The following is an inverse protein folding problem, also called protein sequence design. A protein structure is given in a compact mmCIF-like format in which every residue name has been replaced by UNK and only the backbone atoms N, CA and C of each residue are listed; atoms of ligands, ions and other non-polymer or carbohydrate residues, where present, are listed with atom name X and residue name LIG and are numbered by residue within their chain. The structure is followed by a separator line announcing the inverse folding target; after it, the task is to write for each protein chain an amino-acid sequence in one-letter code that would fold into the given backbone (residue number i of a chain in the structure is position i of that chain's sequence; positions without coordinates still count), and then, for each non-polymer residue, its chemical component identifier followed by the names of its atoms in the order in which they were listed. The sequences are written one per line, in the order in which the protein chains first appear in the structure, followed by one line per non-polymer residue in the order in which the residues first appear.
data_IF_300754732502
#
_entry.id   IF_300754732502
#
_cell.length_a   1.000
_cell.length_b   1.000
_cell.length_c   1.000
_cell.angle_alpha   90.00
_cell.angle_beta   90.00
_cell.angle_gamma   90.00
#
_symmetry.space_group_name_H-M   'P 1'
#
loop_
_entity.id
_entity.type
_entity.pdbx_description
1 polymer ?
#
# COMPACT_ATOMS: atom_id res chain seq x y z
N UNK A 1 15.65 -10.56 -7.98
CA UNK A 1 14.33 -9.62 -8.81
C UNK A 1 15.06 -8.62 -8.96
N UNK A 2 14.86 -8.38 -10.72
CA UNK A 2 15.13 -6.85 -10.87
C UNK A 2 13.62 -6.16 -10.44
N UNK A 3 14.32 -4.69 -10.23
CA UNK A 3 13.26 -3.67 -10.24
C UNK A 3 12.37 -4.06 -11.12
N UNK A 4 12.41 -3.78 -12.93
CA UNK A 4 11.22 -4.14 -13.32
C UNK A 4 10.42 -5.26 -13.41
N UNK A 5 11.13 -6.54 -12.57
CA UNK A 5 10.34 -7.40 -12.45
C UNK A 5 9.18 -7.26 -11.46
N UNK A 6 9.76 -6.40 -10.66
CA UNK A 6 9.02 -5.96 -9.25
C UNK A 6 8.38 -5.08 -9.47
N UNK A 7 8.25 -4.35 -10.64
CA UNK A 7 7.75 -2.97 -11.15
C UNK A 7 6.10 -4.19 -12.02
N UNK A 8 6.62 -4.66 -12.64
CA UNK A 8 5.68 -5.48 -13.59
C UNK A 8 5.05 -6.68 -12.85
N UNK A 9 5.12 -7.15 -11.95
CA UNK A 9 4.60 -7.56 -10.82
C UNK A 9 3.22 -7.06 -10.07
N UNK A 10 3.65 -5.80 -9.52
CA UNK A 10 3.16 -5.15 -9.05
C UNK A 10 1.63 -4.53 -10.28
N UNK A 11 2.33 -4.00 -11.26
CA UNK A 11 1.22 -3.45 -12.87
C UNK A 11 0.23 -4.71 -12.73
N UNK A 12 1.05 -6.01 -12.93
CA UNK A 12 -0.03 -7.17 -12.82
C UNK A 12 -1.00 -7.43 -12.14
N UNK A 13 -0.98 -7.00 -10.30
CA UNK A 13 -1.79 -7.12 -8.81
C UNK A 13 -3.04 -6.14 -9.56
N UNK A 14 -2.44 -4.83 -9.48
CA UNK A 14 -3.23 -3.66 -9.61
C UNK A 14 -4.52 -4.03 -11.53
N UNK A 15 -4.00 -4.30 -12.40
CA UNK A 15 -4.42 -4.66 -13.23
C UNK A 15 -5.58 -5.97 -12.86
N UNK A 16 -5.10 -6.78 -11.94
CA UNK A 16 -6.28 -7.47 -11.26
C UNK A 16 -7.24 -7.27 -10.68
N UNK A 17 -7.05 -6.17 -9.77
CA UNK A 17 -7.70 -5.74 -8.55
C UNK A 17 -9.04 -5.22 -9.34
N UNK A 18 -10.24 -5.51 -8.80
CA UNK A 18 -11.18 -4.94 -9.02
C UNK A 18 -11.47 -3.37 -8.14
N UNK A 19 -12.27 -2.60 -8.46
CA UNK A 19 -13.26 -1.37 -7.84
C UNK A 19 -11.99 -0.23 -8.17
N UNK A 20 -11.10 -0.35 -9.40
CA UNK A 20 -10.03 0.03 -9.47
C UNK A 20 -10.75 1.27 -10.71
N UNK A 21 -10.74 2.53 -10.04
CA UNK A 21 -11.11 3.84 -11.00
C UNK A 21 -10.62 4.52 -11.54
N UNK A 22 -9.01 4.51 -10.91
CA UNK A 22 -7.58 5.02 -11.76
C UNK A 22 -6.53 4.83 -10.88
N UNK A 23 -5.55 4.77 -11.68
CA UNK A 23 -4.04 3.88 -11.50
C UNK A 23 -2.80 4.92 -11.95
N UNK A 24 -1.86 5.68 -11.09
CA UNK A 24 -0.64 5.94 -11.57
C UNK A 24 0.83 5.03 -11.20
N UNK A 25 1.58 4.86 -11.64
CA UNK A 25 2.75 3.82 -11.44
C UNK A 25 3.97 4.34 -12.26
N UNK A 26 4.80 4.62 -11.19
CA UNK A 26 6.22 5.29 -12.08
C UNK A 26 7.28 4.38 -10.61
N UNK A 27 8.88 5.06 -11.57
CA UNK A 27 9.82 3.72 -11.37
C UNK A 27 11.04 4.16 -11.30
N UNK A 28 12.17 4.85 -10.51
CA UNK A 28 13.11 5.14 -10.59
C UNK A 28 14.17 4.58 -10.46
N UNK A 29 15.13 4.26 -11.27
CA UNK A 29 16.65 3.26 -10.73
C UNK A 29 17.22 4.23 -9.99
N UNK A 30 18.16 3.83 -9.22
CA UNK A 30 19.18 5.03 -8.57
C UNK A 30 20.51 4.16 -8.13
N UNK A 31 21.06 4.06 -9.44
CA UNK A 31 22.97 3.38 -9.48
C UNK A 31 23.41 3.70 -8.20
N UNK A 32 24.33 2.30 -7.81
CA UNK A 32 24.34 1.23 -8.42
C UNK A 32 23.29 0.33 -7.91
N UNK A 33 22.76 -0.16 -6.96
CA UNK A 33 22.09 -0.75 -6.10
C UNK A 33 20.32 -0.13 -5.47
N UNK A 34 19.82 0.42 -6.09
CA UNK A 34 18.68 1.19 -5.38
C UNK A 34 17.61 1.05 -6.70
N UNK A 35 16.38 0.88 -6.28
CA UNK A 35 15.00 1.50 -6.97
C UNK A 35 14.48 2.60 -6.10
N UNK A 36 13.25 3.29 -6.26
CA UNK A 36 12.21 3.31 -6.13
C UNK A 36 10.93 3.14 -6.49
N UNK A 37 9.77 2.64 -6.32
CA UNK A 37 8.59 2.52 -6.36
C UNK A 37 7.77 3.90 -5.98
N UNK A 38 6.85 3.86 -6.91
CA UNK A 38 5.46 5.10 -6.10
C UNK A 38 4.31 4.70 -6.57
N UNK A 39 3.11 4.46 -6.19
CA UNK A 39 2.10 4.10 -6.83
C UNK A 39 0.64 4.75 -6.17
N UNK A 40 -0.21 5.11 -6.96
CA UNK A 40 -2.07 5.61 -6.42
C UNK A 40 -2.72 4.68 -7.17
N UNK A 41 -3.18 4.60 -5.93
CA UNK A 41 -4.64 3.41 -6.78
C UNK A 41 -6.14 4.40 -6.22
N UNK A 42 -6.85 4.92 -6.98
CA UNK A 42 -8.34 5.47 -6.67
C UNK A 42 -8.93 4.47 -6.67
N UNK A 43 -10.03 3.97 -6.18
CA UNK A 43 -11.27 3.33 -5.97
C UNK A 43 -12.33 3.95 -6.62
N UNK A 44 -13.21 2.75 -6.55
CA UNK A 44 -14.68 3.95 -6.89
C UNK A 44 -15.74 4.23 -6.26
N UNK A 45 -15.14 3.91 -4.57
CA UNK A 45 -15.90 4.62 -3.65
C UNK A 45 -14.87 5.83 -3.38
N UNK A 46 -13.82 6.20 -4.21
CA UNK A 46 -13.40 7.83 -3.97
C UNK A 46 -12.05 7.50 -2.62
N UNK A 47 -12.02 6.44 -2.48
CA UNK A 47 -10.79 6.00 -1.79
C UNK A 47 -9.61 6.01 -1.84
N UNK A 48 -8.55 6.28 -1.81
CA UNK A 48 -6.97 6.38 -2.53
C UNK A 48 -6.29 5.21 -1.46
N UNK A 49 -5.17 4.46 -1.95
CA UNK A 49 -4.02 3.58 -1.29
C UNK A 49 -3.22 4.53 -2.60
N UNK A 50 -1.99 5.04 -1.53
CA UNK A 50 -0.68 5.96 -2.08
C UNK A 50 0.27 4.89 -1.54
N UNK A 51 1.31 4.88 -2.55
CA UNK A 51 2.41 3.65 -1.93
C UNK A 51 3.63 3.96 -2.40
N UNK A 52 4.70 3.70 -1.55
CA UNK A 52 6.16 4.01 -2.04
C UNK A 52 7.27 2.55 -1.29
N UNK A 53 7.82 2.31 -2.56
CA UNK A 53 8.78 0.60 -2.13
C UNK A 53 10.12 1.68 -2.63
N UNK A 54 10.90 1.66 -1.48
CA UNK A 54 12.47 1.38 -1.57
C UNK A 54 13.32 0.50 -1.42
N UNK A 55 13.99 -0.01 -2.83
CA UNK A 55 14.72 -1.35 -2.99
C UNK A 55 16.23 -1.06 -2.88
N UNK A 56 16.73 -2.25 -2.42
CA UNK A 56 18.09 -2.46 -2.35
C UNK A 56 18.08 -3.78 -3.35
N UNK A 57 18.63 -3.59 -4.78
CA UNK A 57 18.37 -4.18 -5.71
C UNK A 57 19.63 -5.18 -6.09
N UNK A 58 20.75 -5.08 -5.39
CA UNK A 58 21.98 -6.44 -4.72
C UNK A 58 22.22 -6.07 -3.87
N UNK A 59 22.54 -8.08 -3.85
CA UNK A 59 22.31 -9.05 -4.68
C UNK A 59 20.57 -9.62 -5.37
N UNK A 60 20.11 -9.51 -4.83
CA UNK A 60 18.23 -9.50 -4.78
C UNK A 60 17.47 -8.23 -4.59
N UNK A 61 16.63 -8.13 -5.32
CA UNK A 61 15.73 -7.09 -5.31
C UNK A 61 14.77 -7.55 -3.85
N UNK A 62 14.97 -6.63 -2.53
CA UNK A 62 14.33 -6.13 -1.16
C UNK A 62 14.18 -5.17 -1.37
N UNK A 63 12.81 -5.05 -0.66
CA UNK A 63 12.22 -3.39 -0.10
C UNK A 63 12.54 -3.03 0.90
N UNK A 64 13.43 -2.56 1.48
CA UNK A 64 13.95 -1.33 2.30
C UNK A 64 13.31 -0.83 3.03
N UNK A 65 12.47 0.27 2.48
CA UNK A 65 12.16 0.79 3.22
C UNK A 65 10.25 1.51 2.43
N UNK A 66 9.73 1.27 3.17
CA UNK A 66 8.13 1.03 2.57
C UNK A 66 6.92 1.93 3.17
N UNK A 67 5.72 2.58 2.72
CA UNK A 67 4.83 3.07 3.14
C UNK A 67 3.64 2.83 2.12
N UNK A 68 2.20 2.18 2.77
CA UNK A 68 1.01 2.21 2.40
C UNK A 68 0.34 2.89 2.73
N UNK A 69 -0.53 4.13 2.40
CA UNK A 69 -1.26 5.30 2.96
C UNK A 69 -2.32 5.61 2.43
N UNK A 70 -3.95 4.66 2.87
CA UNK A 70 -4.79 4.29 2.91
C UNK A 70 -5.74 5.69 3.29
N UNK A 71 -6.74 6.48 2.50
CA UNK A 71 -7.36 7.62 3.01
C UNK A 71 -8.41 7.42 2.01
N UNK A 72 -9.61 8.18 2.51
CA UNK A 72 -10.56 8.85 2.39
C UNK A 72 -10.90 10.06 2.11
N UNK A 73 -10.95 11.31 1.12
CA UNK A 73 -10.44 12.83 1.23
C UNK A 73 -9.08 12.93 2.18
N UNK A 74 -9.54 13.77 2.99
CA UNK A 74 -8.24 13.96 3.61
C UNK A 74 -8.43 12.90 5.27
N UNK A 75 -8.66 11.89 5.32
CA UNK A 75 -9.29 11.15 6.49
C UNK A 75 -7.67 9.89 6.06
N UNK A 76 -6.75 10.10 6.91
CA UNK A 76 -6.31 8.63 6.71
C UNK A 76 -6.98 7.29 7.47
N UNK A 77 -6.99 6.65 6.73
CA UNK A 77 -7.92 5.21 7.59
C UNK A 77 -7.26 4.08 7.84
N UNK A 78 -5.49 3.70 7.54
CA UNK A 78 -4.42 3.33 7.84
C UNK A 78 -3.48 3.64 7.06
N UNK A 79 -2.34 3.29 8.40
CA UNK A 79 -0.85 3.59 7.19
C UNK A 79 0.03 2.42 7.94
N UNK A 80 0.31 1.37 6.64
CA UNK A 80 1.62 0.84 6.97
C UNK A 80 2.93 1.19 6.84
N UNK A 81 3.76 1.14 7.44
CA UNK A 81 5.07 1.93 7.14
C UNK A 81 6.28 1.16 8.30
N UNK A 82 7.34 1.59 8.03
CA UNK A 82 8.91 1.02 8.58
C UNK A 82 9.75 2.08 8.78
N UNK A 83 8.80 3.42 8.99
CA UNK A 83 9.85 4.51 9.30
C UNK A 83 10.38 4.45 11.01
N UNK A 84 11.04 4.94 11.57
CA UNK A 84 11.61 5.02 12.52
C UNK A 84 11.06 6.24 13.20
N UNK A 85 9.60 5.84 13.82
CA UNK A 85 8.74 6.28 14.87
C UNK A 85 9.24 6.24 15.74
N UNK A 86 8.82 7.39 16.96
CA UNK A 86 9.39 7.03 18.33
C UNK A 86 7.98 6.75 19.25
N UNK A 87 7.12 6.64 18.62
CA UNK A 87 6.07 6.36 19.55
C UNK A 87 5.66 4.67 19.02
N UNK A 88 6.17 4.05 17.97
CA UNK A 88 6.99 2.61 17.78
C UNK A 88 7.59 2.06 18.42
N UNK A 89 8.64 2.48 19.21
CA UNK A 89 9.50 2.13 19.62
C UNK A 89 9.50 0.63 19.87
N UNK A 90 8.49 0.74 20.86
CA UNK A 90 8.01 -0.85 22.08
C UNK A 90 7.19 -1.62 21.19
N UNK A 91 7.26 -1.66 19.84
CA UNK A 91 6.19 -2.52 19.45
C UNK A 91 7.01 -3.57 19.16
N UNK A 92 6.67 -5.13 18.80
CA UNK A 92 7.96 -6.08 18.61
C UNK A 92 8.08 -6.15 17.55
N UNK A 93 7.15 -5.50 16.16
CA UNK A 93 7.51 -5.33 14.92
C UNK A 93 8.38 -4.51 14.35
N UNK A 94 8.75 -4.23 15.56
CA UNK A 94 9.73 -2.53 15.17
C UNK A 94 10.58 -2.28 14.41
N UNK A 95 11.05 -1.64 12.83
CA UNK A 95 10.28 -0.42 12.95
C UNK A 95 8.93 -0.74 11.96
N UNK A 96 8.26 -1.84 11.86
CA UNK A 96 7.40 -2.15 11.04
C UNK A 96 6.27 -1.56 12.05
N UNK A 97 5.32 -1.37 11.32
CA UNK A 97 3.77 -0.83 12.14
C UNK A 97 2.54 -0.19 11.73
N UNK A 98 1.69 -0.39 12.13
CA UNK A 98 0.53 0.11 11.31
C UNK A 98 0.00 1.24 12.09
N UNK A 99 -0.90 2.58 11.78
CA UNK A 99 -1.60 3.43 11.94
C UNK A 99 -3.13 3.01 11.81
N UNK A 100 -4.08 3.10 12.77
CA UNK A 100 -4.81 3.09 12.69
C UNK A 100 -5.46 4.18 13.50
N UNK A 101 -7.26 4.55 13.44
CA UNK A 101 -7.92 5.60 14.28
C UNK A 101 -7.43 5.40 16.10
N UNK A 102 -7.26 4.31 15.82
CA UNK A 102 -7.13 3.93 17.22
C UNK A 102 -5.84 4.07 18.19
N UNK A 103 -4.69 4.16 17.30
CA UNK A 103 -2.78 4.49 17.85
C UNK A 103 -2.31 3.27 16.10
N UNK A 104 -1.32 2.83 17.16
CA UNK A 104 -0.14 2.32 16.69
C UNK A 104 -0.80 1.06 16.95
N UNK A 105 -0.47 0.06 15.91
CA UNK A 105 -0.19 -1.73 16.49
C UNK A 105 0.79 -2.22 15.70
N UNK A 106 1.11 -3.45 15.97
CA UNK A 106 2.28 -4.27 15.78
C UNK A 106 2.03 -4.54 14.08
N UNK A 107 2.91 -4.79 12.91
CA UNK A 107 2.23 -4.79 11.77
C UNK A 107 3.84 -5.23 10.90
N UNK A 108 4.02 -6.47 10.40
CA UNK A 108 4.48 -6.90 9.46
C UNK A 108 4.38 -6.07 8.27
N UNK A 109 5.67 -6.16 7.40
CA UNK A 109 5.57 -5.20 6.51
C UNK A 109 4.69 -6.27 5.55
N UNK A 110 2.97 -5.73 4.78
CA UNK A 110 2.45 -6.82 4.48
C UNK A 110 2.82 -6.25 2.51
N UNK A 111 2.40 -7.61 1.96
CA UNK A 111 2.57 -7.39 0.48
C UNK A 111 1.59 -6.51 0.25
N UNK A 112 1.49 -5.87 -1.32
CA UNK A 112 0.08 -4.88 -2.01
C UNK A 112 -0.85 -5.54 -1.60
N UNK A 113 -1.18 -6.86 -2.59
CA UNK A 113 -2.05 -7.81 -2.25
C UNK A 113 -2.93 -7.91 -0.83
N UNK A 114 -2.00 -7.86 0.40
CA UNK A 114 -2.01 -7.98 1.99
C UNK A 114 -3.26 -6.35 2.04
N UNK A 115 -2.11 -5.66 1.76
CA UNK A 115 -2.47 -4.05 1.66
C UNK A 115 -4.49 -4.03 1.14
N UNK A 116 -4.22 -4.44 0.19
CA UNK A 116 -5.97 -3.97 -0.68
C UNK A 116 -6.76 -5.26 -0.16
N UNK A 117 -6.51 -6.29 0.47
CA UNK A 117 -7.90 -7.03 0.99
C UNK A 117 -9.00 -5.89 2.39
N UNK A 118 -8.50 -5.21 2.86
CA UNK A 118 -9.79 -4.51 3.52
C UNK A 118 -10.23 -3.68 2.75
N UNK A 119 -9.65 -3.11 1.83
CA UNK A 119 -9.86 -2.24 0.85
C UNK A 119 -10.91 -2.41 0.06
N UNK A 120 -10.77 -3.53 -0.41
CA UNK A 120 -11.52 -4.11 -1.09
C UNK A 120 -12.89 -4.92 -0.66
N UNK A 121 -12.80 -5.76 0.72
CA UNK A 121 -14.20 -5.73 1.57
C UNK A 121 -15.06 -4.14 1.50
N UNK A 122 -14.00 -3.51 2.10
CA UNK A 122 -14.90 -2.06 2.21
C UNK A 122 -15.70 -1.59 0.82
N UNK A 123 -14.80 -1.85 -0.63
CA UNK A 123 -15.63 -1.32 -1.62
C UNK A 123 -17.09 -2.44 -1.88
N UNK A 124 -16.71 -3.78 -1.46
CA UNK A 124 -17.80 -4.66 -2.14
C UNK A 124 -18.83 -4.31 -0.93
N UNK A 125 -18.78 -4.03 0.43
CA UNK A 125 -19.82 -3.47 1.41
C UNK A 125 -20.45 -2.13 0.93
N UNK A 126 -19.64 -1.60 0.37
CA UNK A 126 -20.38 -0.06 -0.04
C UNK A 126 -21.68 -0.45 -1.51
N UNK A 127 -20.88 -1.20 -2.35
CA UNK A 127 -22.01 -1.52 -3.06
C UNK A 127 -22.79 -2.40 -3.21
N UNK A 128 -23.00 -3.12 -2.24
CA UNK A 128 -23.96 -3.63 -1.53
C UNK A 128 -25.38 -2.88 -0.91
N UNK A 129 -24.37 -2.11 -0.21
CA UNK A 129 -25.74 -1.05 0.40
C UNK A 129 -26.46 -0.40 -0.20
N UNK A 130 -25.64 0.07 -1.33
CA UNK A 130 -25.72 0.84 -2.46
C UNK A 130 -27.02 0.30 -3.45
N UNK A 131 -26.84 -0.76 -3.69
CA UNK A 131 -28.26 -2.08 -4.34
C UNK A 131 -28.96 -1.98 -3.07
N UNK A 132 -28.95 -2.51 -2.23
CA UNK A 132 -30.20 -2.74 -1.40
C UNK A 132 -30.98 -1.09 -0.82
N UNK A 133 -30.14 0.21 -0.69
CA UNK A 133 -31.18 1.60 -0.59
C UNK A 133 -31.50 1.51 -2.46
N UNK A 134 -31.55 0.83 -3.41
CA UNK A 134 -31.54 1.56 -4.68
C UNK A 134 -32.74 0.67 -5.16
N UNK A 135 -32.85 -0.43 -4.41
CA UNK A 135 -33.77 -1.98 -5.28
C UNK A 135 -34.25 -2.65 -4.05
#
# INVERSE_FOLDING_TARGET
MSLKKNVAALEALIAATPFVAATSLSYEERPPTAGLIKGAIVFTDGSQLDFKEFLITQPTAIVFKYAYNYRLENHLLFRDDNASDPAARNLLTYPSHKHVSSGISDAEKPSLEQVREPILTSCAFMLSYLYHILF
#
